data_IF_472070980449
#
_entry.id   IF_472070980449
#
_cell.length_a   1.000
_cell.length_b   1.000
_cell.length_c   1.000
_cell.angle_alpha   90.00
_cell.angle_beta   90.00
_cell.angle_gamma   90.00
#
_symmetry.space_group_name_H-M   'P 1'
#
loop_
_entity.id
_entity.type
_entity.pdbx_description
1 polymer ?
#
# COMPACT_ATOMS: atom_id res chain seq x y z
N UNK A 1 -13.11 -28.02 0.60
CA UNK A 1 -13.26 -29.38 -0.33
C UNK A 1 -12.10 -29.37 -0.70
N UNK A 2 -11.17 -30.53 -0.65
CA UNK A 2 -9.61 -30.60 -1.56
C UNK A 2 -9.84 -31.02 -2.51
N UNK A 3 -9.23 -31.28 -3.43
CA UNK A 3 -9.46 -31.69 -5.04
C UNK A 3 -9.27 -33.26 -4.71
N UNK A 4 -9.87 -34.08 -5.60
CA UNK A 4 -9.29 -35.54 -5.32
C UNK A 4 -8.23 -36.00 -6.14
N UNK A 5 -7.85 -35.06 -7.34
CA UNK A 5 -6.88 -35.11 -8.22
C UNK A 5 -6.71 -34.51 -9.60
N UNK A 6 -6.09 -34.73 -10.75
CA UNK A 6 -5.77 -34.35 -11.67
C UNK A 6 -6.43 -34.89 -12.99
N UNK A 7 -7.29 -34.44 -13.78
CA UNK A 7 -7.70 -35.11 -15.01
C UNK A 7 -6.77 -35.32 -16.05
N UNK A 8 -7.18 -36.59 -16.40
CA UNK A 8 -6.11 -37.66 -17.32
C UNK A 8 -6.99 -38.14 -18.52
N UNK A 9 -7.64 -37.38 -18.99
CA UNK A 9 -8.57 -38.13 -20.48
C UNK A 9 -8.50 -36.96 -21.14
N UNK A 10 -8.00 -36.96 -22.87
CA UNK A 10 -7.57 -36.12 -23.68
C UNK A 10 -6.64 -36.00 -23.99
N UNK A 11 -6.25 -35.42 -25.28
CA UNK A 11 -4.93 -35.05 -25.43
C UNK A 11 -4.05 -33.86 -25.50
N UNK A 12 -2.90 -34.18 -24.73
CA UNK A 12 -2.23 -33.08 -24.59
C UNK A 12 -2.48 -31.84 -25.46
N UNK A 13 -2.20 -30.45 -24.81
CA UNK A 13 -1.53 -29.18 -25.93
C UNK A 13 -1.28 -27.94 -24.37
N UNK A 14 -0.18 -27.24 -25.64
CA UNK A 14 0.51 -26.19 -24.75
C UNK A 14 -0.33 -25.05 -24.53
N UNK A 15 -0.38 -24.83 -23.63
CA UNK A 15 -1.07 -23.08 -23.26
C UNK A 15 -0.52 -22.07 -22.53
N UNK A 16 -0.57 -21.08 -23.47
CA UNK A 16 0.14 -20.11 -22.63
C UNK A 16 -1.39 -19.28 -22.32
N UNK A 17 -1.18 -19.15 -20.79
CA UNK A 17 -1.55 -18.00 -19.88
C UNK A 17 -1.22 -16.83 -19.94
N UNK A 18 -2.10 -15.84 -19.31
CA UNK A 18 -2.04 -14.67 -18.99
C UNK A 18 -1.71 -14.85 -17.42
N UNK A 19 -0.87 -15.41 -16.82
CA UNK A 19 -0.62 -15.87 -15.41
C UNK A 19 1.02 -15.85 -15.19
N UNK A 20 1.21 -14.89 -14.55
CA UNK A 20 2.71 -14.84 -14.58
C UNK A 20 3.56 -15.38 -12.86
N UNK A 21 4.37 -16.05 -13.15
CA UNK A 21 4.81 -16.18 -12.22
C UNK A 21 5.35 -15.73 -11.23
N UNK A 22 4.92 -14.67 -10.14
CA UNK A 22 5.79 -13.84 -9.28
C UNK A 22 6.49 -14.49 -7.99
N UNK A 23 7.93 -13.91 -7.76
CA UNK A 23 8.80 -14.78 -6.77
C UNK A 23 9.05 -13.64 -5.68
N UNK A 24 8.69 -14.13 -4.51
CA UNK A 24 9.29 -12.93 -3.43
C UNK A 24 10.56 -13.38 -2.93
N UNK A 25 11.21 -12.09 -2.31
CA UNK A 25 12.05 -12.71 -1.36
C UNK A 25 11.85 -13.07 -0.11
N UNK A 26 12.69 -14.41 0.24
CA UNK A 26 12.47 -14.98 1.60
C UNK A 26 13.01 -13.97 2.75
N UNK A 27 11.79 -13.77 3.68
CA UNK A 27 11.84 -13.01 5.04
C UNK A 27 11.68 -11.36 4.40
N UNK A 28 11.14 -11.15 3.56
CA UNK A 28 10.64 -8.98 3.45
C UNK A 28 9.65 -9.29 4.37
N UNK A 29 9.91 -9.01 5.41
CA UNK A 29 8.55 -8.92 6.60
C UNK A 29 7.82 -7.35 5.79
N UNK A 30 6.65 -7.47 5.72
CA UNK A 30 5.32 -6.43 5.60
C UNK A 30 4.56 -6.10 6.53
N UNK A 31 5.07 -4.52 6.76
CA UNK A 31 4.14 -3.80 7.67
C UNK A 31 2.83 -2.98 7.72
N UNK A 32 1.80 -3.28 8.35
CA UNK A 32 0.73 -2.74 8.08
C UNK A 32 0.50 -1.58 8.86
N UNK A 33 -0.02 -0.37 8.28
CA UNK A 33 -0.71 0.81 8.98
C UNK A 33 -2.07 1.08 8.41
N UNK A 34 -2.67 1.61 9.07
CA UNK A 34 -3.94 2.62 9.27
C UNK A 34 -3.60 3.73 8.27
N UNK A 35 -4.60 4.27 7.49
CA UNK A 35 -4.33 5.76 7.45
C UNK A 35 -5.36 6.28 7.30
N UNK A 36 -5.67 7.35 7.98
CA UNK A 36 -6.94 8.33 8.11
C UNK A 36 -6.55 9.88 7.41
N UNK A 37 -7.45 9.67 6.40
CA UNK A 37 -7.38 11.91 5.84
C UNK A 37 -8.39 12.45 6.03
N UNK A 38 -8.57 13.30 6.47
CA UNK A 38 -9.45 14.40 6.45
C UNK A 38 -9.42 15.80 5.51
N UNK A 39 -10.70 15.99 5.09
CA UNK A 39 -11.67 15.46 5.22
C UNK A 39 -11.92 13.91 4.27
N UNK A 40 -12.06 13.37 4.69
CA UNK A 40 -12.15 11.83 3.91
C UNK A 40 -13.25 12.19 2.37
N UNK A 41 -12.33 11.19 1.64
CA UNK A 41 -12.25 11.79 0.01
C UNK A 41 -12.59 10.60 -1.27
N UNK A 42 -12.74 11.17 -2.50
CA UNK A 42 -12.49 9.98 -3.47
C UNK A 42 -11.49 9.34 -3.33
N UNK A 43 -11.04 7.61 -3.50
CA UNK A 43 -9.67 7.32 -3.62
C UNK A 43 -8.59 7.90 -4.79
N UNK A 44 -9.18 8.58 -5.86
CA UNK A 44 -7.84 9.11 -6.56
C UNK A 44 -7.52 9.84 -6.35
N UNK A 45 -7.89 11.13 -5.20
CA UNK A 45 -7.27 12.22 -4.87
C UNK A 45 -6.31 11.52 -3.07
N UNK A 46 -6.83 10.58 -2.50
CA UNK A 46 -6.45 9.96 -1.56
C UNK A 46 -4.73 9.37 -2.02
N UNK A 47 -4.54 8.71 -2.99
CA UNK A 47 -3.29 8.53 -4.00
C UNK A 47 -3.10 9.40 -4.11
N UNK A 48 -3.31 10.78 -4.77
CA UNK A 48 -2.99 12.37 -4.68
C UNK A 48 -1.99 12.58 -3.45
N UNK A 49 -3.07 12.84 -2.66
CA UNK A 49 -2.35 13.09 -1.32
C UNK A 49 -0.84 12.09 -0.73
N UNK A 50 -1.25 11.11 -0.59
CA UNK A 50 -0.60 9.96 -0.46
C UNK A 50 1.14 9.92 -1.49
N UNK A 51 1.20 10.64 -2.32
CA UNK A 51 2.18 10.43 -3.22
C UNK A 51 2.44 12.10 -2.90
N UNK A 52 1.88 13.13 -2.77
CA UNK A 52 2.55 14.74 -1.91
C UNK A 52 3.15 14.25 -0.62
N UNK A 53 2.32 13.28 0.35
CA UNK A 53 2.87 13.11 1.36
C UNK A 53 4.52 12.26 0.83
N UNK A 54 4.69 11.63 0.21
CA UNK A 54 5.98 10.72 0.06
C UNK A 54 7.15 11.90 -1.08
N UNK A 55 6.42 12.95 -1.34
CA UNK A 55 7.32 13.95 -2.02
C UNK A 55 8.08 14.88 -1.00
N UNK A 56 7.14 15.22 -0.11
CA UNK A 56 7.83 16.17 1.28
C UNK A 56 8.46 15.26 2.53
N UNK A 57 7.99 14.53 2.97
CA UNK A 57 8.41 13.45 3.72
C UNK A 57 9.25 12.59 3.79
N UNK A 58 9.33 12.51 2.44
CA UNK A 58 10.08 10.36 2.22
C UNK A 58 11.27 10.61 2.33
N UNK A 59 11.63 11.28 2.45
CA UNK A 59 13.42 10.88 2.95
C UNK A 59 13.51 11.35 4.40
N UNK A 60 12.94 12.67 4.57
CA UNK A 60 13.32 13.32 6.06
C UNK A 60 12.37 12.36 7.25
N UNK A 61 11.20 11.84 6.99
CA UNK A 61 10.17 11.06 8.31
C UNK A 61 10.04 9.65 7.75
N UNK A 62 9.85 9.33 6.45
CA UNK A 62 9.85 8.20 6.11
C UNK A 62 11.42 6.70 6.02
N UNK A 63 12.54 8.53 5.87
CA UNK A 63 13.57 7.45 5.92
C UNK A 63 13.64 6.86 4.65
N UNK A 64 13.21 7.19 3.37
CA UNK A 64 13.48 6.98 2.46
C UNK A 64 12.39 5.73 2.21
N UNK A 65 11.76 4.86 2.94
CA UNK A 65 11.17 3.78 3.22
C UNK A 65 10.09 4.01 2.44
N UNK A 66 9.86 3.73 0.77
CA UNK A 66 8.61 3.23 -0.31
C UNK A 66 7.82 2.44 0.75
N UNK A 67 6.43 2.70 -0.02
CA UNK A 67 4.84 1.97 0.16
C UNK A 67 4.30 1.94 -0.91
N UNK A 68 3.13 0.82 -0.09
CA UNK A 68 2.07 0.92 -1.20
C UNK A 68 0.55 1.03 -0.35
N UNK A 69 -0.06 1.66 -0.98
CA UNK A 69 -1.71 2.44 -0.49
C UNK A 69 -2.91 1.65 -1.38
N UNK A 70 -3.62 1.15 -0.66
CA UNK A 70 -4.97 0.89 -1.09
C UNK A 70 -5.54 2.12 -1.78
N UNK A 71 -5.67 3.37 -1.30
CA UNK A 71 -6.63 4.25 -1.99
C UNK A 71 -7.51 4.69 -0.56
N UNK A 72 -7.04 4.01 0.37
CA UNK A 72 -8.65 3.82 1.34
C UNK A 72 -7.44 4.17 2.98
N UNK A 73 -7.38 2.94 3.26
CA UNK A 73 -6.87 3.15 4.69
C UNK A 73 -6.03 2.20 5.27
N UNK A 74 -5.33 1.45 3.97
CA UNK A 74 -4.35 -0.09 4.41
C UNK A 74 -3.16 0.81 3.71
N UNK A 75 -2.07 0.90 4.08
CA UNK A 75 -0.46 1.62 3.81
C UNK A 75 0.83 0.21 3.91
N UNK A 76 1.23 -0.01 3.45
CA UNK A 76 2.34 -1.14 3.24
C UNK A 76 3.28 -1.02 3.26
N UNK A 77 4.69 -1.44 4.13
CA UNK A 77 5.81 -1.22 4.01
C UNK A 77 6.79 -1.67 4.07
N UNK A 78 7.69 -2.09 3.91
CA UNK A 78 9.38 -2.83 4.19
C UNK A 78 9.99 -2.46 4.85
N UNK A 79 9.82 -3.54 5.82
CA UNK A 79 10.49 -2.85 7.30
C UNK A 79 9.79 -2.02 7.91
N UNK A 80 9.88 -1.66 9.59
CA UNK A 80 9.19 -0.45 10.17
C UNK A 80 9.20 0.74 10.26
N UNK A 81 8.18 1.87 9.85
CA UNK A 81 8.68 2.97 9.92
C UNK A 81 9.07 3.54 11.60
N UNK A 82 9.58 4.09 11.46
CA UNK A 82 10.53 4.54 12.52
C UNK A 82 9.68 5.62 13.50
N UNK A 83 8.46 5.64 13.50
CA UNK A 83 7.30 6.00 14.39
C UNK A 83 6.12 5.14 15.05
N UNK A 84 5.63 5.20 16.09
CA UNK A 84 4.23 5.14 16.43
C UNK A 84 2.84 5.30 15.71
N UNK A 85 3.25 6.64 15.77
CA UNK A 85 1.77 7.14 14.75
C UNK A 85 2.45 8.44 14.75
N UNK A 86 1.76 8.76 13.39
CA UNK A 86 2.48 10.49 12.97
C UNK A 86 1.07 11.63 12.04
N UNK A 87 1.46 12.51 12.44
CA UNK A 87 0.12 13.41 11.81
C UNK A 87 1.28 14.16 10.61
N UNK A 88 0.77 14.01 9.33
CA UNK A 88 1.43 15.09 8.57
C UNK A 88 0.39 15.94 7.42
N UNK A 89 0.43 16.96 7.46
CA UNK A 89 -0.16 18.23 6.74
C UNK A 89 0.57 17.86 5.10
N UNK A 90 -0.86 17.86 4.20
CA UNK A 90 -0.35 17.62 2.95
C UNK A 90 -1.60 18.38 2.05
N UNK A 91 -0.93 19.82 1.42
CA UNK A 91 -1.59 20.61 0.18
C UNK A 91 -1.42 19.92 -1.01
N UNK A 92 -2.10 19.96 -1.72
CA UNK A 92 -2.45 19.74 -3.14
C UNK A 92 -1.67 20.55 -4.01
N UNK A 93 -0.93 20.95 -4.88
CA UNK A 93 -0.73 22.09 -6.15
C UNK A 93 -2.08 22.42 -6.83
N UNK A 94 -2.57 21.57 -7.16
CA UNK A 94 -3.72 21.39 -7.80
C UNK A 94 -5.10 21.72 -7.02
N UNK A 95 -5.42 22.22 -5.98
CA UNK A 95 -6.39 22.58 -4.79
C UNK A 95 -5.22 22.92 -3.95
N UNK A 96 -5.05 24.45 -3.56
CA UNK A 96 -4.18 24.84 -2.91
C UNK A 96 -5.09 25.25 -1.38
N UNK A 97 -6.37 25.51 -1.59
CA UNK A 97 -7.44 25.30 -0.47
C UNK A 97 -7.46 24.05 0.39
N UNK A 98 -7.08 22.94 0.12
CA UNK A 98 -7.30 21.90 0.24
C UNK A 98 -6.35 21.15 0.88
N UNK A 99 -6.23 22.21 2.39
CA UNK A 99 -5.42 21.26 3.41
C UNK A 99 -5.30 19.72 3.78
N UNK A 100 -4.76 18.48 3.58
CA UNK A 100 -5.36 17.64 4.21
C UNK A 100 -4.05 17.07 5.01
N UNK A 101 -5.19 16.85 6.38
CA UNK A 101 -4.03 16.28 7.39
C UNK A 101 -4.04 14.51 7.29
N UNK A 102 -3.32 14.28 7.28
CA UNK A 102 -2.93 12.96 7.09
C UNK A 102 -3.02 12.25 8.09
N UNK A 103 -3.01 11.33 8.93
CA UNK A 103 -2.54 10.18 9.43
C UNK A 103 -2.53 9.03 10.11
N UNK A 104 -0.69 8.56 10.08
CA UNK A 104 -0.66 7.08 9.86
C UNK A 104 -0.43 6.68 11.39
N UNK A 105 -1.11 5.30 11.48
CA UNK A 105 -1.09 4.25 12.68
C UNK A 105 -0.68 2.91 12.27
N UNK A 106 0.43 2.42 12.70
CA UNK A 106 0.16 0.96 13.22
C UNK A 106 -1.19 0.22 13.48
N UNK A 107 -1.11 -0.79 12.78
CA UNK A 107 -2.25 -1.64 12.99
C UNK A 107 -1.46 -2.60 14.08
N UNK A 108 -2.11 -2.11 15.15
CA UNK A 108 -1.94 -2.71 16.62
C UNK A 108 -1.84 -4.28 16.29
N UNK A 109 -1.59 -5.57 15.51
CA UNK A 109 -1.86 -6.49 15.91
C UNK A 109 -2.01 -7.23 17.75
N UNK A 110 -2.82 -7.29 17.93
CA UNK A 110 -3.04 -8.07 19.62
C UNK A 110 -3.10 -9.40 18.98
#
# INVERSE_FOLDING_TARGET
MKSNGFGSKGAKCDLKLNDFKVKFRPREEVYHYSVSIEPATKRPICRKVLMKLYEIYGQQTLMGKKFAYDGEKSLFTVGPLQFSSKDFQVLLDDDPERDSPVNILPDILL
#
